data_IF_302640388027
#
_entry.id   IF_302640388027
#
_cell.length_a   1.000
_cell.length_b   1.000
_cell.length_c   1.000
_cell.angle_alpha   90.00
_cell.angle_beta   90.00
_cell.angle_gamma   90.00
#
_symmetry.space_group_name_H-M   'P 1'
#
loop_
_entity.id
_entity.type
_entity.pdbx_description
1 polymer ?
#
# COMPACT_ATOMS: atom_id res chain seq x y z
N UNK A 1 15.71 17.07 13.78
CA UNK A 1 15.91 17.98 12.23
C UNK A 1 15.49 16.48 11.57
N UNK A 2 15.65 15.29 12.40
CA UNK A 2 14.87 13.87 11.34
C UNK A 2 13.45 13.95 11.10
N UNK A 3 12.44 14.62 12.26
CA UNK A 3 10.99 14.40 11.99
C UNK A 3 10.48 15.32 10.81
N UNK A 4 11.32 15.78 10.45
CA UNK A 4 10.42 16.91 8.80
C UNK A 4 10.85 16.07 7.46
N UNK A 5 11.62 14.82 7.91
CA UNK A 5 12.07 13.92 6.35
C UNK A 5 10.65 13.14 5.66
N UNK A 6 9.92 12.76 6.59
CA UNK A 6 8.73 11.54 6.19
C UNK A 6 7.96 11.93 5.53
N UNK A 7 7.45 13.41 5.53
CA UNK A 7 6.10 13.53 4.91
C UNK A 7 6.90 14.18 3.57
N UNK A 8 7.90 13.69 3.05
CA UNK A 8 8.00 14.59 1.44
C UNK A 8 7.31 13.74 0.05
N UNK A 9 7.02 12.17 0.23
CA UNK A 9 6.37 11.55 -0.72
C UNK A 9 5.05 12.44 -0.99
N UNK A 10 4.23 12.42 -0.05
CA UNK A 10 2.34 12.58 -0.47
C UNK A 10 2.49 14.03 -0.16
N UNK A 11 3.30 15.10 0.42
CA UNK A 11 3.60 16.17 -0.01
C UNK A 11 3.70 17.24 -1.11
N UNK A 12 5.09 16.32 -1.52
CA UNK A 12 5.10 16.13 -2.73
C UNK A 12 4.58 16.49 -4.08
N UNK A 13 4.04 14.92 -3.95
CA UNK A 13 2.63 14.51 -4.93
C UNK A 13 1.42 15.79 -4.85
N UNK A 14 1.06 16.22 -3.72
CA UNK A 14 0.08 17.36 -3.28
C UNK A 14 0.75 18.60 -3.77
N UNK A 15 2.19 18.75 -3.45
CA UNK A 15 2.35 20.20 -4.34
C UNK A 15 2.63 20.29 -5.50
N UNK A 16 2.69 19.11 -6.21
CA UNK A 16 2.66 18.90 -7.64
C UNK A 16 1.50 18.72 -8.41
N UNK A 17 0.18 18.37 -7.52
CA UNK A 17 -0.96 18.94 -8.11
C UNK A 17 -1.35 20.13 -7.74
N UNK A 18 -2.22 21.06 -8.38
CA UNK A 18 -2.78 21.94 -7.99
C UNK A 18 -3.65 21.69 -6.70
N UNK A 19 -3.57 21.39 -5.26
CA UNK A 19 -4.29 21.35 -4.50
C UNK A 19 -4.77 23.05 -4.37
N UNK A 20 -5.61 23.06 -5.48
CA UNK A 20 -6.61 24.46 -5.19
C UNK A 20 -7.86 23.80 -4.76
N UNK A 21 -8.61 24.84 -3.47
CA UNK A 21 -9.90 24.26 -2.92
C UNK A 21 -10.63 23.87 -4.26
N UNK A 22 -11.42 22.51 -4.54
CA UNK A 22 -11.96 22.01 -5.40
C UNK A 22 -13.69 22.32 -5.23
N UNK A 23 -13.75 22.91 -6.15
CA UNK A 23 -15.37 23.03 -6.63
C UNK A 23 -16.52 23.69 -5.70
N UNK A 24 -16.91 24.58 -5.79
CA UNK A 24 -18.10 24.91 -5.08
C UNK A 24 -19.24 24.13 -5.42
N UNK A 25 -19.76 23.44 -4.37
CA UNK A 25 -21.09 21.93 -4.15
C UNK A 25 -20.65 20.72 -3.71
N UNK A 26 -19.46 20.96 -2.85
CA UNK A 26 -18.74 19.71 -2.56
C UNK A 26 -20.42 18.58 -1.49
N UNK A 27 -20.50 17.58 -2.37
CA UNK A 27 -21.06 16.67 -1.00
C UNK A 27 -20.58 16.82 -0.01
N UNK A 28 -21.66 16.62 1.09
CA UNK A 28 -20.65 16.38 2.57
C UNK A 28 -20.28 15.11 2.66
N UNK A 29 -19.34 14.70 3.54
CA UNK A 29 -19.24 13.80 3.68
C UNK A 29 -19.93 12.83 4.60
N UNK A 30 -19.65 11.71 4.42
CA UNK A 30 -20.56 10.64 5.08
C UNK A 30 -21.05 10.98 6.72
N UNK A 31 -20.88 12.45 7.41
CA UNK A 31 -21.01 12.80 8.61
C UNK A 31 -21.99 14.19 8.16
N UNK A 32 -22.24 14.83 7.01
CA UNK A 32 -22.47 15.98 6.47
C UNK A 32 -21.89 17.28 6.77
N UNK A 33 -20.52 17.08 6.54
CA UNK A 33 -19.41 17.98 6.75
C UNK A 33 -19.15 18.67 5.27
N UNK A 34 -19.62 19.93 5.36
CA UNK A 34 -19.18 20.85 4.16
C UNK A 34 -17.63 21.62 3.94
N UNK A 35 -16.92 21.58 3.27
CA UNK A 35 -15.14 21.09 2.93
C UNK A 35 -14.80 22.34 2.20
N UNK A 36 -15.18 23.57 2.28
CA UNK A 36 -14.44 24.37 1.72
C UNK A 36 -13.95 25.06 2.48
N UNK A 37 -11.91 24.66 2.03
CA UNK A 37 -11.02 25.07 2.49
C UNK A 37 -9.92 24.28 3.45
N UNK A 38 -10.40 23.15 3.36
CA UNK A 38 -9.52 21.64 4.01
C UNK A 38 -8.16 21.64 3.90
N UNK A 39 -6.92 22.13 4.53
CA UNK A 39 -5.46 22.12 4.76
C UNK A 39 -5.26 20.66 4.71
N UNK A 40 -4.37 19.68 4.32
CA UNK A 40 -4.02 18.28 4.46
C UNK A 40 -2.62 18.55 6.27
N UNK A 41 -3.63 17.68 6.78
CA UNK A 41 -2.59 17.50 8.15
C UNK A 41 -3.02 18.96 9.17
N UNK A 42 -4.59 18.86 9.14
CA UNK A 42 -4.81 20.17 9.95
C UNK A 42 -5.59 18.56 11.22
N UNK A 43 -6.65 17.91 10.73
CA UNK A 43 -6.57 17.28 12.07
C UNK A 43 -6.07 16.20 12.79
N UNK A 44 -6.97 15.50 13.02
CA UNK A 44 -6.02 14.03 14.29
C UNK A 44 -7.00 13.10 14.24
N UNK A 45 -6.65 11.91 13.66
CA UNK A 45 -7.04 10.63 14.48
C UNK A 45 -7.60 10.49 15.27
N UNK A 46 -8.39 9.82 15.64
CA UNK A 46 -9.22 9.48 17.08
C UNK A 46 -8.97 8.56 17.99
N UNK A 47 -9.49 8.20 19.54
CA UNK A 47 -8.74 7.27 20.03
C UNK A 47 -9.16 5.68 19.56
N UNK A 48 -10.06 5.55 19.14
CA UNK A 48 -10.66 4.12 18.19
C UNK A 48 -9.33 3.76 16.84
N UNK A 49 -9.20 4.69 16.45
CA UNK A 49 -8.53 4.50 14.89
C UNK A 49 -6.97 4.53 15.53
N UNK A 50 -6.89 4.83 16.41
CA UNK A 50 -5.11 4.57 17.57
C UNK A 50 -5.51 3.55 18.06
N UNK A 51 -6.60 2.51 18.41
CA UNK A 51 -6.23 1.09 19.05
C UNK A 51 -5.36 0.37 17.85
N UNK A 52 -5.85 0.59 16.44
CA UNK A 52 -5.40 -0.36 15.18
C UNK A 52 -3.89 -0.12 14.70
N UNK A 53 -3.08 1.08 15.33
CA UNK A 53 -1.58 1.47 14.89
C UNK A 53 -1.29 0.12 14.76
N UNK A 54 -1.30 -0.70 15.60
CA UNK A 54 0.49 -2.25 15.65
C UNK A 54 -0.41 -2.65 14.25
N UNK A 55 -1.85 -2.58 13.87
CA UNK A 55 -2.14 -3.69 12.93
C UNK A 55 -1.97 -2.44 11.15
N UNK A 56 -1.85 -1.47 11.59
CA UNK A 56 -1.79 -0.48 10.25
C UNK A 56 -0.10 -0.54 9.62
N UNK A 57 0.37 -0.59 10.89
CA UNK A 57 1.98 -0.44 10.88
C UNK A 57 2.28 -2.30 10.47
N UNK A 58 1.70 -3.20 10.81
CA UNK A 58 1.96 -4.05 10.28
C UNK A 58 1.84 -4.57 8.64
N UNK A 59 0.73 -4.29 8.34
CA UNK A 59 0.05 -4.72 6.85
C UNK A 59 0.62 -3.07 6.09
N UNK A 60 0.71 -2.20 6.62
CA UNK A 60 1.48 -1.26 6.35
C UNK A 60 2.58 -1.44 5.38
N UNK A 61 3.37 -2.52 6.06
CA UNK A 61 5.13 -2.56 5.85
C UNK A 61 5.20 -3.93 5.43
N UNK A 62 4.16 -4.99 5.53
CA UNK A 62 3.69 -6.27 4.52
C UNK A 62 3.69 -6.14 2.98
N UNK A 63 2.66 -4.80 3.00
CA UNK A 63 1.94 -4.18 1.52
C UNK A 63 2.87 -3.09 0.85
N UNK A 64 4.07 -2.48 1.61
CA UNK A 64 4.54 -1.41 0.83
C UNK A 64 3.73 0.13 0.89
N UNK A 65 2.80 -0.06 2.55
CA UNK A 65 1.73 0.78 2.46
C UNK A 65 1.99 1.84 3.35
N UNK A 66 2.26 3.40 3.14
CA UNK A 66 2.29 4.08 4.57
C UNK A 66 0.94 3.76 5.62
N UNK A 67 1.68 3.35 6.62
CA UNK A 67 0.10 2.81 7.76
C UNK A 67 -0.42 4.21 8.05
N UNK A 68 0.53 5.81 7.83
CA UNK A 68 -0.65 6.67 8.26
C UNK A 68 -1.22 6.91 7.53
N UNK A 69 -1.25 7.00 6.43
CA UNK A 69 -2.21 6.93 5.02
C UNK A 69 -3.71 5.60 5.42
N UNK A 70 -3.36 4.38 5.67
CA UNK A 70 -4.51 3.58 6.23
C UNK A 70 -5.18 3.77 7.36
N UNK A 71 -4.30 4.50 8.75
CA UNK A 71 -5.27 5.13 9.59
C UNK A 71 -5.70 6.34 9.75
N UNK A 72 -5.59 7.39 8.28
CA UNK A 72 -6.38 8.36 7.56
C UNK A 72 -7.45 8.15 6.97
N UNK A 73 -7.44 6.77 5.90
CA UNK A 73 -8.68 6.31 5.21
C UNK A 73 -9.32 5.69 6.65
N UNK A 74 -9.15 4.73 7.60
CA UNK A 74 -9.67 4.35 8.75
C UNK A 74 -10.47 5.47 9.19
N UNK A 75 -9.64 6.35 9.70
CA UNK A 75 -10.34 7.72 10.08
C UNK A 75 -11.48 8.31 9.52
N UNK A 76 -11.44 8.21 8.17
CA UNK A 76 -12.14 9.05 7.02
C UNK A 76 -13.40 8.01 6.80
N UNK A 77 -13.38 6.41 6.73
CA UNK A 77 -14.46 5.47 6.68
C UNK A 77 -15.61 5.35 7.49
N UNK A 78 -14.70 5.06 9.12
CA UNK A 78 -15.72 4.47 9.95
C UNK A 78 -15.46 5.49 11.38
N UNK A 79 -14.67 6.06 11.49
CA UNK A 79 -13.55 6.38 12.73
C UNK A 79 -13.28 5.12 13.58
N UNK A 80 -12.85 4.44 13.06
CA UNK A 80 -12.60 3.12 13.64
C UNK A 80 -13.44 2.44 14.26
N UNK A 81 -14.89 2.85 13.94
CA UNK A 81 -15.90 2.07 14.12
C UNK A 81 -16.43 0.67 13.46
N UNK A 82 -16.72 -0.54 14.22
CA UNK A 82 -16.94 -1.33 13.20
C UNK A 82 -18.64 -1.39 12.73
N UNK A 83 -19.03 -1.10 11.49
CA UNK A 83 -20.31 -1.02 10.92
C UNK A 83 -20.52 -2.14 9.97
N UNK A 84 -21.65 -2.52 10.33
CA UNK A 84 -22.09 -3.24 9.47
C UNK A 84 -23.34 -2.98 9.03
N UNK A 85 -24.90 -2.45 10.16
CA UNK A 85 -25.98 -2.13 10.03
C UNK A 85 -26.32 -0.95 10.25
N UNK A 86 -27.49 -0.35 10.02
CA UNK A 86 -28.07 1.14 9.97
C UNK A 86 -28.99 0.64 11.59
N UNK A 87 -29.37 1.66 11.95
CA UNK A 87 -30.09 1.96 13.40
C UNK A 87 -31.49 1.16 12.92
N UNK A 88 -31.75 1.44 11.68
CA UNK A 88 -32.96 0.41 11.55
C UNK A 88 -33.33 -1.32 11.03
N UNK A 89 -31.73 -1.61 10.87
CA UNK A 89 -31.45 -3.29 11.33
C UNK A 89 -31.28 -3.59 9.65
N UNK A 90 -31.05 -2.30 8.53
CA UNK A 90 -30.78 -2.60 7.14
C UNK A 90 -29.55 -2.41 7.07
N UNK A 91 -28.58 -3.66 5.91
CA UNK A 91 -27.27 -3.70 5.74
C UNK A 91 -26.77 -2.43 5.53
N UNK A 92 -25.61 -2.27 5.78
CA UNK A 92 -24.47 -1.09 4.76
C UNK A 92 -24.09 -1.37 3.87
N UNK A 93 -24.09 -0.76 2.91
CA UNK A 93 -23.31 -1.53 1.62
C UNK A 93 -21.73 -1.83 1.56
N UNK A 94 -21.14 -1.31 2.93
CA UNK A 94 -19.70 -1.24 3.29
C UNK A 94 -19.76 -1.35 4.93
N UNK A 95 -18.88 -3.43 5.04
CA UNK A 95 -18.23 -3.59 6.29
C UNK A 95 -17.28 -2.64 6.89
N UNK A 96 -17.43 -2.92 8.10
CA UNK A 96 -16.09 -2.97 9.06
C UNK A 96 -15.50 -1.84 8.73
N UNK A 97 -14.08 -1.83 9.65
CA UNK A 97 -13.75 -0.30 9.97
C UNK A 97 -12.71 0.35 8.88
N UNK A 98 -12.41 -0.58 7.82
CA UNK A 98 -11.97 0.22 6.32
C UNK A 98 -13.26 0.15 5.35
N UNK A 99 -14.18 0.19 5.57
CA UNK A 99 -15.80 0.03 5.13
C UNK A 99 -15.54 -0.51 3.91
N UNK A 100 -15.48 -2.37 3.44
CA UNK A 100 -14.82 -2.76 3.12
C UNK A 100 -16.88 -3.21 1.64
N UNK A 101 -16.62 -2.74 0.60
CA UNK A 101 -17.95 -2.59 -0.13
C UNK A 101 -18.22 -4.15 -0.38
N UNK A 102 -19.48 -4.07 -0.43
CA UNK A 102 -19.60 -5.67 -0.70
C UNK A 102 -19.29 -5.76 -2.00
N UNK A 103 -19.26 -5.14 -3.18
CA UNK A 103 -19.15 -5.69 -4.55
C UNK A 103 -17.80 -5.87 -4.91
N UNK A 104 -16.73 -6.25 -3.78
CA UNK A 104 -15.54 -6.63 -3.39
C UNK A 104 -15.52 -8.17 -2.51
N UNK A 105 -16.36 -8.59 -2.49
CA UNK A 105 -16.73 -9.58 -1.80
C UNK A 105 -15.78 -10.98 -2.65
N UNK A 106 -15.64 -11.45 -3.68
CA UNK A 106 -15.06 -12.13 -4.50
C UNK A 106 -13.43 -11.54 -4.32
N UNK A 107 -13.03 -10.80 -4.56
CA UNK A 107 -11.60 -9.98 -4.44
C UNK A 107 -11.55 -10.38 -2.70
N UNK A 108 -11.70 -10.51 -1.49
CA UNK A 108 -11.57 -10.18 -0.34
C UNK A 108 -11.81 -11.99 -0.01
N UNK A 109 -13.01 -12.64 -0.81
CA UNK A 109 -12.42 -13.86 -0.41
C UNK A 109 -11.74 -14.64 -1.15
N UNK A 110 -11.13 -14.37 -2.43
CA UNK A 110 -10.26 -14.83 -2.60
C UNK A 110 -8.85 -14.52 -1.96
N UNK A 111 -8.47 -13.27 -1.86
CA UNK A 111 -7.45 -13.10 -1.13
C UNK A 111 -7.54 -13.48 0.56
N UNK A 112 -8.15 -14.10 1.38
CA UNK A 112 -8.54 -14.84 1.94
C UNK A 112 -7.82 -15.94 2.00
N UNK A 113 -8.30 -16.66 0.95
CA UNK A 113 -7.87 -18.05 0.28
C UNK A 113 -6.70 -18.07 0.02
N UNK A 114 -6.17 -16.97 -0.95
CA UNK A 114 -4.56 -16.74 -0.88
C UNK A 114 -3.39 -16.90 0.17
N UNK A 115 -4.06 -16.24 0.93
CA UNK A 115 -2.91 -15.51 2.35
C UNK A 115 -3.01 -16.46 3.36
N UNK A 116 -4.27 -17.31 3.98
CA UNK A 116 -4.57 -18.01 4.89
C UNK A 116 -4.84 -19.06 4.58
N UNK A 117 -5.46 -19.80 3.19
CA UNK A 117 -5.79 -20.91 2.93
C UNK A 117 -7.17 -21.25 2.58
N UNK A 118 -7.85 -19.99 3.61
CA UNK A 118 -9.34 -20.24 4.33
C UNK A 118 -9.92 -18.86 3.06
N UNK A 119 -11.28 -19.07 2.73
CA UNK A 119 -11.92 -18.09 1.64
C UNK A 119 -12.71 -17.58 2.97
N UNK A 120 -12.65 -15.98 2.90
CA UNK A 120 -13.12 -15.05 3.82
C UNK A 120 -14.82 -14.96 3.21
N UNK A 121 -15.42 -14.51 4.22
CA UNK A 121 -16.97 -14.20 3.88
C UNK A 121 -17.22 -13.05 4.23
N UNK A 122 -18.47 -11.92 3.66
CA UNK A 122 -18.94 -10.69 4.42
C UNK A 122 -18.80 -10.25 6.02
N UNK A 123 -19.19 -11.16 6.81
CA UNK A 123 -19.23 -11.06 8.14
C UNK A 123 -17.76 -10.88 8.33
N UNK A 124 -16.23 -11.85 7.94
CA UNK A 124 -15.36 -11.68 8.42
C UNK A 124 -13.99 -10.31 8.25
N UNK A 125 -15.13 -9.14 7.39
CA UNK A 125 -14.81 -7.93 7.15
C UNK A 125 -15.02 -6.87 8.58
N UNK A 126 -15.86 -7.57 9.37
CA UNK A 126 -16.03 -7.05 10.56
C UNK A 126 -14.48 -7.67 11.62
N UNK A 127 -13.91 -8.41 11.31
CA UNK A 127 -12.01 -8.31 12.02
C UNK A 127 -11.83 -7.59 11.60
N UNK A 128 -11.00 -6.49 12.40
CA UNK A 128 -10.20 -5.35 12.04
C UNK A 128 -8.79 -6.33 11.26
N UNK A 129 -8.42 -6.80 11.88
CA UNK A 129 -7.02 -7.82 11.13
C UNK A 129 -7.13 -8.13 9.57
N UNK A 130 -8.61 -8.67 9.12
CA UNK A 130 -9.02 -9.51 8.03
C UNK A 130 -9.23 -7.85 7.50
N UNK A 131 -10.24 -6.84 7.89
CA UNK A 131 -10.36 -5.74 7.17
C UNK A 131 -9.17 -4.64 6.62
N UNK A 132 -8.18 -4.84 7.89
CA UNK A 132 -6.58 -3.40 7.61
C UNK A 132 -6.07 -4.52 6.14
N UNK A 133 -5.87 -5.86 6.29
CA UNK A 133 -4.90 -6.61 5.57
C UNK A 133 -5.13 -6.28 3.89
N UNK A 134 -6.47 -6.51 3.72
CA UNK A 134 -6.94 -6.36 2.64
C UNK A 134 -7.20 -5.10 1.89
N UNK A 135 -7.30 -4.31 3.01
CA UNK A 135 -7.29 -2.75 2.55
C UNK A 135 -5.92 -2.54 1.88
N UNK A 136 -4.50 -2.51 2.67
CA UNK A 136 -3.51 -2.36 2.74
C UNK A 136 -3.25 -3.16 1.80
N UNK A 137 -3.47 -4.51 0.90
CA UNK A 137 -3.56 -4.85 -0.26
C UNK A 137 -4.16 -4.46 -1.41
N UNK A 138 -5.35 -3.93 -1.52
CA UNK A 138 -5.94 -3.49 -2.40
C UNK A 138 -5.07 -1.90 -2.60
N UNK A 139 -4.98 -1.29 -1.64
CA UNK A 139 -4.25 0.04 -1.61
C UNK A 139 -2.76 0.28 -2.18
N UNK A 140 -1.97 -1.42 -2.33
CA UNK A 140 -0.58 -1.43 -2.51
C UNK A 140 -0.85 -1.78 -4.35
N UNK A 141 -2.08 -2.22 -4.76
CA UNK A 141 -2.33 -2.81 -6.30
C UNK A 141 -3.10 -1.80 -6.58
N UNK A 142 -3.57 -0.59 -6.14
CA UNK A 142 -3.85 0.71 -6.84
C UNK A 142 -2.31 1.07 -7.07
N UNK A 143 -1.71 1.40 -5.60
CA UNK A 143 -0.17 2.45 -6.28
C UNK A 143 0.39 1.87 -7.23
N UNK A 144 0.53 0.21 -7.20
CA UNK A 144 1.27 -0.25 -8.37
C UNK A 144 0.45 0.32 -9.89
N UNK A 145 -0.42 -0.05 -9.88
CA UNK A 145 -1.11 0.63 -11.17
C UNK A 145 -1.40 1.99 -11.24
N UNK A 146 -1.48 3.13 -10.34
CA UNK A 146 -1.28 4.29 -10.82
C UNK A 146 -0.34 4.68 -10.58
N UNK A 147 0.82 3.96 -10.58
CA UNK A 147 1.83 4.79 -10.79
C UNK A 147 2.86 5.47 -9.58
N UNK A 148 2.34 4.93 -8.25
CA UNK A 148 2.53 5.81 -7.16
C UNK A 148 1.88 7.45 -7.13
N UNK A 149 0.55 7.67 -7.64
CA UNK A 149 -0.08 8.84 -7.69
C UNK A 149 -1.16 8.19 -6.65
N UNK A 150 -0.74 8.74 -5.49
CA UNK A 150 -1.52 8.86 -4.21
C UNK A 150 -2.72 9.65 -4.13
N UNK A 151 -2.91 10.53 -5.08
CA UNK A 151 -4.53 11.07 -5.22
C UNK A 151 -4.92 10.43 -5.68
N UNK A 152 -4.71 9.57 -7.10
CA UNK A 152 -5.87 8.52 -8.40
C UNK A 152 -5.79 7.44 -7.07
N UNK A 153 -4.97 6.88 -6.56
CA UNK A 153 -4.75 5.90 -5.53
C UNK A 153 -6.03 6.32 -4.28
N UNK A 154 -5.47 6.95 -3.93
CA UNK A 154 -7.10 7.68 -2.90
C UNK A 154 -8.43 7.77 -2.87
N UNK A 155 -8.73 8.56 -4.14
CA UNK A 155 -9.59 8.86 -4.55
C UNK A 155 -10.36 7.34 -5.07
N UNK A 156 -9.30 6.46 -6.11
CA UNK A 156 -9.35 4.93 -6.54
C UNK A 156 -10.18 4.36 -5.37
N UNK A 157 -9.70 4.53 -4.19
CA UNK A 157 -10.44 4.16 -3.44
C UNK A 157 -11.76 3.51 -2.30
N UNK A 158 -12.27 5.50 -3.00
CA UNK A 158 -13.69 5.25 -2.67
C UNK A 158 -14.66 5.22 -4.13
N UNK A 159 -14.19 5.65 -5.11
CA UNK A 159 -15.06 5.14 -6.35
C UNK A 159 -14.51 3.56 -7.33
N UNK A 160 -14.05 3.02 -6.83
CA UNK A 160 -13.37 1.89 -7.18
C UNK A 160 -13.01 2.56 -8.28
N UNK A 161 -11.65 1.27 -8.53
CA UNK A 161 -10.42 1.66 -9.83
C UNK A 161 -11.38 1.45 -10.87
N UNK A 162 -12.10 0.94 -11.29
CA UNK A 162 -13.01 0.98 -12.44
C UNK A 162 -13.24 2.32 -13.05
N UNK A 163 -13.68 3.10 -11.55
CA UNK A 163 -14.83 4.41 -12.09
C UNK A 163 -13.55 5.48 -12.69
N UNK A 164 -12.54 5.55 -11.40
CA UNK A 164 -11.77 6.26 -11.74
C UNK A 164 -10.97 5.92 -12.84
N UNK A 165 -10.09 4.66 -13.37
CA UNK A 165 -9.91 5.22 -14.98
C UNK A 165 -10.45 5.31 -15.72
N UNK A 166 -12.09 4.94 -15.70
CA UNK A 166 -13.00 5.68 -16.64
C UNK A 166 -12.99 7.45 -17.32
N UNK A 167 -13.02 7.89 -15.72
CA UNK A 167 -12.33 9.55 -15.49
C UNK A 167 -10.98 9.74 -16.44
N UNK A 168 -10.36 8.76 -15.86
CA UNK A 168 -8.80 9.49 -16.30
C UNK A 168 -8.83 9.03 -17.78
N UNK A 169 -9.49 8.34 -18.65
CA UNK A 169 -9.40 7.54 -20.21
C UNK A 169 -10.32 9.01 -20.39
N UNK A 170 -11.28 9.34 -20.08
CA UNK A 170 -12.11 10.27 -20.86
C UNK A 170 -11.57 11.91 -20.63
N UNK A 171 -9.99 12.28 -19.43
CA UNK A 171 -9.97 13.36 -19.27
C UNK A 171 -8.72 13.84 -18.74
N UNK A 172 -7.84 12.86 -18.82
CA UNK A 172 -6.46 12.37 -19.16
C UNK A 172 -6.07 13.38 -17.37
N UNK A 173 -4.87 14.41 -17.10
CA UNK A 173 -4.55 15.10 -15.83
C UNK A 173 -6.23 15.99 -15.58
N UNK A 174 -6.90 16.18 -16.09
CA UNK A 174 -8.25 16.70 -15.99
C UNK A 174 -9.20 16.02 -15.00
N UNK A 175 -8.88 14.70 -14.70
CA UNK A 175 -9.36 14.06 -13.60
C UNK A 175 -10.23 14.58 -12.42
N UNK A 176 -9.11 15.35 -11.99
CA UNK A 176 -9.32 16.05 -10.33
C UNK A 176 -10.70 16.49 -10.18
N UNK A 177 -10.84 17.55 -11.80
CA UNK A 177 -12.17 18.74 -11.57
C UNK A 177 -13.08 17.64 -12.21
N UNK A 178 -13.30 16.40 -12.68
CA UNK A 178 -14.23 15.56 -13.28
C UNK A 178 -14.43 14.48 -12.03
N UNK A 179 -14.32 14.30 -11.27
CA UNK A 179 -14.78 13.35 -10.18
C UNK A 179 -16.06 14.12 -10.00
N UNK A 180 -16.41 15.15 -9.35
CA UNK A 180 -17.52 15.97 -9.41
C UNK A 180 -18.70 15.50 -10.12
N UNK A 181 -18.44 14.39 -11.60
CA UNK A 181 -19.44 14.02 -12.32
C UNK A 181 -19.32 12.28 -12.61
N UNK A 182 -18.65 11.90 -11.79
CA UNK A 182 -18.32 10.50 -11.50
C UNK A 182 -19.72 9.50 -11.44
N UNK A 183 -20.73 9.84 -11.14
CA UNK A 183 -21.67 9.35 -11.13
C UNK A 183 -22.09 8.97 -12.72
N UNK A 184 -21.79 9.69 -13.96
CA UNK A 184 -21.67 9.78 -15.11
C UNK A 184 -20.79 8.44 -16.08
N UNK A 185 -20.04 8.08 -14.87
CA UNK A 185 -19.06 6.77 -15.35
C UNK A 185 -19.56 5.68 -15.14
N UNK A 186 -20.31 5.55 -13.95
CA UNK A 186 -21.01 4.38 -13.14
C UNK A 186 -22.52 3.78 -13.92
N UNK A 187 -22.12 2.56 -14.58
CA UNK A 187 -23.37 1.83 -14.94
C UNK A 187 -24.81 1.73 -14.28
N UNK A 188 -26.21 1.65 -14.31
CA UNK A 188 -27.23 1.24 -13.35
C UNK A 188 -27.07 2.13 -12.15
N UNK A 189 -26.58 3.36 -11.78
CA UNK A 189 -26.72 4.13 -10.93
C UNK A 189 -28.11 5.07 -10.39
N UNK A 190 -28.87 4.75 -9.46
CA UNK A 190 -29.95 4.90 -9.30
C UNK A 190 -29.91 6.32 -8.45
N UNK A 191 -28.71 6.58 -7.90
CA UNK A 191 -28.91 7.79 -6.78
C UNK A 191 -28.33 8.57 -7.04
N UNK A 192 -28.83 10.01 -6.93
CA UNK A 192 -28.57 11.46 -7.19
C UNK A 192 -26.49 11.88 -7.32
N UNK A 193 -26.12 10.65 -6.28
CA UNK A 193 -24.54 10.83 -6.02
C UNK A 193 -23.56 10.09 -6.79
N UNK A 194 -22.73 9.79 -6.45
CA UNK A 194 -21.85 8.73 -6.24
C UNK A 194 -20.48 9.00 -5.87
N UNK A 195 -20.32 7.97 -4.46
CA UNK A 195 -18.60 8.52 -4.09
C UNK A 195 -19.17 9.62 -2.73
N UNK A 196 -17.59 10.15 -3.42
CA UNK A 196 -16.98 11.51 -2.31
C UNK A 196 -16.40 12.22 -3.04
N UNK A 197 -16.57 12.86 -4.09
CA UNK A 197 -15.96 14.17 -4.89
C UNK A 197 -14.83 14.99 -4.60
N UNK A 198 -14.56 14.62 -2.79
CA UNK A 198 -13.94 15.70 -2.16
C UNK A 198 -13.36 14.38 -1.40
N UNK A 199 -12.68 13.31 -1.43
CA UNK A 199 -12.36 12.24 -0.97
C UNK A 199 -10.93 12.13 -0.19
N UNK A 200 -10.49 12.70 -1.21
CA UNK A 200 -8.64 13.26 -1.09
C UNK A 200 -8.44 13.95 -0.15
N UNK A 201 -9.03 15.29 -0.01
CA UNK A 201 -9.19 15.90 1.23
C UNK A 201 -9.15 15.76 2.10
N UNK A 202 -10.90 14.71 2.59
CA UNK A 202 -11.36 14.41 3.40
C UNK A 202 -10.21 13.06 3.93
N UNK A 203 -9.36 12.41 3.34
CA UNK A 203 -8.75 11.31 3.77
C UNK A 203 -7.31 12.35 4.57
N UNK A 204 -6.80 13.53 3.62
CA UNK A 204 -5.50 14.15 3.63
C UNK A 204 -5.85 14.79 4.86
N UNK A 205 -6.42 15.12 5.42
CA UNK A 205 -6.88 16.10 6.72
C UNK A 205 -6.54 15.53 7.71
N UNK A 206 -6.14 14.24 7.69
CA UNK A 206 -5.87 13.40 8.79
C UNK A 206 -4.54 12.83 9.12
N UNK A 207 -4.08 13.49 7.66
CA UNK A 207 -2.48 12.44 7.38
C UNK A 207 -1.40 13.41 8.17
N UNK A 208 -1.04 12.31 9.33
CA UNK A 208 -0.05 12.81 10.07
C UNK A 208 1.28 11.91 10.22
N UNK A 209 2.14 12.39 10.91
CA UNK A 209 3.78 11.27 10.95
C UNK A 209 3.21 10.52 12.32
N UNK A 210 2.04 9.92 12.42
CA UNK A 210 2.11 9.25 14.10
C UNK A 210 2.94 8.10 13.87
N UNK A 211 3.06 7.12 13.05
CA UNK A 211 4.07 5.94 12.82
C UNK A 211 5.09 5.98 11.83
N UNK A 212 6.37 5.45 12.24
CA UNK A 212 7.73 4.94 11.63
C UNK A 212 7.12 3.88 10.83
N UNK A 213 7.56 3.91 9.59
CA UNK A 213 7.22 2.91 8.98
C UNK A 213 8.40 2.53 8.34
N UNK A 214 8.54 0.81 7.73
CA UNK A 214 9.59 0.20 7.33
C UNK A 214 8.96 0.06 5.70
N UNK A 215 8.44 -0.20 5.33
CA UNK A 215 7.81 -0.20 3.82
C UNK A 215 8.20 0.30 2.31
N UNK A 216 8.98 -0.33 1.80
CA UNK A 216 9.60 0.32 0.60
C UNK A 216 8.93 -0.30 -0.55
N UNK A 217 9.08 0.27 -1.90
CA UNK A 217 8.58 -0.52 -3.35
C UNK A 217 10.39 -0.68 -4.61
N UNK A 218 9.63 -1.32 -5.54
CA UNK A 218 11.00 -1.59 -6.33
C UNK A 218 10.40 -1.24 -7.61
N UNK A 219 10.92 -0.59 -8.32
CA UNK A 219 10.86 -0.91 -9.84
C UNK A 219 12.43 -1.51 -10.41
N UNK A 220 11.73 -2.43 -11.76
CA UNK A 220 12.56 -3.03 -12.53
C UNK A 220 12.67 -2.14 -13.93
N UNK A 221 13.85 -1.89 -14.50
CA UNK A 221 13.67 -1.04 -16.22
C UNK A 221 12.16 -0.09 -15.71
N UNK A 222 11.64 0.91 -14.72
CA UNK A 222 10.99 1.77 -14.62
C UNK A 222 9.29 1.43 -14.23
N UNK A 223 9.08 0.02 -14.71
CA UNK A 223 8.25 -0.53 -13.89
C UNK A 223 7.92 -1.25 -12.44
N UNK A 224 6.96 -0.97 -11.58
CA UNK A 224 6.74 -1.18 -10.50
C UNK A 224 6.46 -2.86 -10.34
N UNK A 225 6.96 -3.24 -9.56
CA UNK A 225 7.14 -4.70 -9.43
C UNK A 225 6.35 -5.34 -7.96
N UNK A 226 5.12 -5.78 -8.63
CA UNK A 226 4.22 -6.50 -7.46
C UNK A 226 5.13 -7.53 -7.08
N UNK A 227 4.65 -7.75 -5.58
CA UNK A 227 5.10 -8.58 -4.41
C UNK A 227 3.90 -9.61 -4.01
N UNK A 228 4.13 -10.83 -4.00
CA UNK A 228 2.74 -11.55 -3.59
C UNK A 228 2.40 -11.08 -1.83
N UNK A 229 3.20 -11.56 -0.78
CA UNK A 229 2.50 -11.36 0.56
C UNK A 229 3.47 -10.54 1.22
N UNK A 230 4.81 -10.49 0.91
CA UNK A 230 5.96 -9.50 1.57
C UNK A 230 6.39 -8.26 0.71
N UNK A 231 6.03 -7.06 0.96
CA UNK A 231 7.15 -6.09 0.21
C UNK A 231 8.35 -5.52 0.25
N UNK A 232 9.21 -4.99 -0.18
CA UNK A 232 10.33 -4.70 0.41
C UNK A 232 10.55 -3.76 1.61
N UNK A 233 11.65 -3.84 2.87
CA UNK A 233 11.28 -3.05 3.96
C UNK A 233 12.78 -2.57 4.01
N UNK A 234 12.81 -1.46 5.06
CA UNK A 234 13.86 -0.66 5.64
C UNK A 234 13.89 -0.92 6.72
N UNK A 235 15.11 -1.80 7.51
CA UNK A 235 15.56 -2.28 8.25
C UNK A 235 17.11 -1.35 8.81
N UNK A 236 17.53 -0.74 10.05
CA UNK A 236 18.49 -0.59 10.39
C UNK A 236 19.17 -0.01 9.21
N UNK A 237 18.20 1.14 8.31
CA UNK A 237 19.19 1.79 7.40
C UNK A 237 19.46 1.34 5.98
N UNK A 238 19.07 -0.43 5.95
CA UNK A 238 19.18 -1.25 4.56
C UNK A 238 17.86 -1.67 4.61
N UNK A 239 17.51 -1.67 3.11
CA UNK A 239 17.07 -1.90 2.27
C UNK A 239 16.87 -3.58 1.97
N UNK A 240 15.59 -4.37 2.66
CA UNK A 240 15.70 -5.31 2.91
C UNK A 240 14.36 -5.88 1.71
N UNK A 241 15.06 -7.27 0.68
CA UNK A 241 13.79 -7.26 -0.24
C UNK A 241 13.13 -9.06 -0.25
N UNK A 242 12.47 -8.74 -0.78
CA UNK A 242 12.22 -10.47 -1.20
C UNK A 242 12.63 -10.96 -2.15
N UNK A 243 13.63 -11.60 -2.10
CA UNK A 243 14.47 -12.36 -3.44
C UNK A 243 13.91 -13.07 -4.24
N UNK A 244 12.76 -13.79 -4.06
CA UNK A 244 12.12 -14.42 -5.25
C UNK A 244 11.34 -13.88 -5.78
N UNK A 245 11.12 -14.71 -7.08
CA UNK A 245 10.37 -13.35 -8.26
C UNK A 245 11.21 -12.16 -8.76
N UNK A 246 11.51 -11.15 -8.03
CA UNK A 246 12.53 -10.36 -8.40
C UNK A 246 13.80 -10.79 -9.04
N UNK A 247 14.36 -11.76 -8.29
CA UNK A 247 15.94 -11.85 -8.70
C UNK A 247 15.80 -12.94 -9.73
N UNK A 248 14.42 -13.93 -10.11
CA UNK A 248 14.14 -14.76 -11.16
C UNK A 248 13.90 -13.55 -12.53
N UNK A 249 13.30 -12.80 -11.91
CA UNK A 249 12.59 -11.53 -13.33
C UNK A 249 14.05 -11.10 -13.79
N UNK A 250 15.13 -10.62 -13.01
CA UNK A 250 16.43 -10.52 -13.55
C UNK A 250 16.92 -11.66 -14.24
N UNK A 251 16.70 -12.73 -14.24
CA UNK A 251 17.10 -14.10 -14.87
C UNK A 251 18.92 -15.15 -14.05
N UNK A 252 17.98 -14.96 -12.44
CA UNK A 252 19.08 -15.59 -11.57
C UNK A 252 17.84 -16.89 -11.27
N UNK A 253 18.80 -17.80 -10.53
CA UNK A 253 18.02 -19.16 -9.96
C UNK A 253 18.19 -19.09 -8.73
N UNK A 254 16.49 -19.02 -8.09
CA UNK A 254 16.70 -19.43 -6.66
C UNK A 254 16.25 -20.28 -6.32
N UNK A 255 16.71 -21.01 -5.31
CA UNK A 255 16.69 -22.51 -5.03
C UNK A 255 16.76 -22.30 -3.26
N UNK A 256 15.87 -23.17 -2.56
CA UNK A 256 16.05 -23.32 -0.93
C UNK A 256 15.99 -24.55 -1.10
N UNK A 257 17.23 -24.77 -0.03
CA UNK A 257 17.71 -25.60 0.33
C UNK A 257 17.44 -25.90 1.83
N UNK A 258 16.08 -26.77 2.39
CA UNK A 258 15.72 -27.47 3.47
C UNK A 258 16.50 -27.90 4.33
N UNK A 259 17.72 -28.31 3.97
CA UNK A 259 18.07 -29.32 4.57
C UNK A 259 19.20 -28.14 5.48
N UNK A 260 20.06 -27.72 5.25
CA UNK A 260 20.50 -26.32 5.67
C UNK A 260 19.95 -24.88 5.65
N UNK A 261 19.10 -25.29 5.95
CA UNK A 261 18.01 -23.70 5.88
C UNK A 261 18.71 -22.37 4.91
N UNK A 262 19.13 -22.80 3.97
CA UNK A 262 19.49 -21.69 3.10
C UNK A 262 18.95 -21.37 2.27
N UNK A 263 19.00 -20.19 1.44
CA UNK A 263 18.22 -19.70 0.17
C UNK A 263 19.65 -19.47 -0.77
N UNK A 264 19.79 -19.61 -1.73
CA UNK A 264 20.97 -20.31 -3.09
C UNK A 264 20.36 -19.46 -3.89
N UNK A 265 21.11 -18.41 -4.42
CA UNK A 265 20.97 -17.70 -5.71
C UNK A 265 21.90 -17.54 -6.49
N UNK A 266 21.98 -18.25 -7.86
CA UNK A 266 22.74 -17.90 -8.61
C UNK A 266 22.30 -17.06 -10.18
N UNK A 267 23.41 -16.57 -10.49
CA UNK A 267 23.41 -15.81 -12.15
C UNK A 267 24.58 -15.65 -12.69
N UNK A 268 24.71 -15.36 -13.60
CA UNK A 268 26.01 -15.14 -14.31
C UNK A 268 27.51 -16.23 -13.77
N UNK A 269 26.88 -17.34 -13.47
CA UNK A 269 28.35 -18.22 -13.21
C UNK A 269 28.57 -17.49 -11.50
N UNK A 270 28.00 -16.46 -11.09
CA UNK A 270 28.13 -16.32 -9.66
C UNK A 270 26.70 -16.69 -8.51
N UNK A 271 27.74 -17.96 -7.56
CA UNK A 271 26.72 -18.25 -6.38
C UNK A 271 26.67 -17.90 -5.54
N UNK A 272 25.45 -17.25 -5.10
CA UNK A 272 25.08 -16.84 -3.35
C UNK A 272 24.16 -17.87 -2.77
N UNK A 273 25.32 -17.96 -1.00
CA UNK A 273 24.00 -18.85 -0.14
C UNK A 273 24.39 -18.19 0.84
N UNK A 274 22.90 -17.77 1.40
CA UNK A 274 22.37 -17.33 2.50
C UNK A 274 21.80 -18.18 3.30
N UNK A 275 22.52 -18.44 4.61
CA UNK A 275 21.99 -18.97 5.89
C UNK A 275 21.27 -18.06 6.54
N UNK A 276 19.49 -18.35 6.61
CA UNK A 276 18.92 -17.61 6.93
C UNK A 276 19.30 -17.53 8.81
N UNK A 277 19.00 -16.17 9.47
CA UNK A 277 19.79 -15.81 10.49
C UNK A 277 20.94 -15.62 10.62
N UNK A 278 21.81 -15.41 9.78
CA UNK A 278 23.18 -15.23 9.80
C UNK A 278 23.39 -13.79 9.41
N UNK A 279 24.42 -13.76 9.68
CA UNK A 279 25.45 -12.16 9.18
C UNK A 279 26.17 -12.70 8.07
N UNK A 280 26.68 -14.03 8.58
CA UNK A 280 27.58 -14.59 6.64
C UNK A 280 26.75 -15.03 5.84
N UNK A 281 27.52 -14.96 4.92
CA UNK A 281 26.91 -15.42 3.52
C UNK A 281 28.23 -16.05 2.82
N UNK A 282 27.61 -16.61 1.23
CA UNK A 282 29.03 -16.84 0.86
C UNK A 282 28.72 -16.54 -0.50
N UNK A 283 29.60 -15.89 -1.51
CA UNK A 283 29.73 -16.12 -2.53
C UNK A 283 30.99 -16.45 -3.21
N UNK A 284 30.62 -17.56 -4.33
CA UNK A 284 31.49 -18.82 -4.76
C UNK A 284 32.89 -19.31 -3.43
N UNK A 285 31.53 -19.69 -2.71
CA UNK A 285 32.26 -20.47 -1.52
C UNK A 285 32.94 -19.21 -0.53
N UNK A 286 33.61 -18.05 -1.08
CA UNK A 286 33.75 -17.70 0.11
C UNK A 286 33.38 -16.70 1.04
N UNK A 287 33.62 -16.49 2.01
CA UNK A 287 32.56 -15.31 3.29
C UNK A 287 32.57 -14.55 2.70
N UNK A 288 31.37 -13.56 3.05
CA UNK A 288 31.04 -12.36 2.74
C UNK A 288 29.81 -12.10 4.03
N UNK A 289 30.19 -10.59 4.93
CA UNK A 289 29.33 -10.14 5.89
C UNK A 289 28.35 -9.42 5.17
N UNK A 290 26.98 -9.86 6.00
CA UNK A 290 25.69 -8.74 5.46
C UNK A 290 25.68 -7.87 6.60
N UNK A 291 25.48 -6.65 6.30
CA UNK A 291 24.68 -5.27 7.01
C UNK A 291 24.35 -5.68 7.92
N UNK A 292 22.55 -6.81 7.57
CA UNK A 292 21.51 -7.16 8.11
C UNK A 292 21.59 -8.81 7.63
N UNK A 293 21.54 -9.70 8.60
CA UNK A 293 21.07 -11.02 8.67
C UNK A 293 20.29 -11.25 7.68
N UNK A 294 20.06 -12.29 6.32
CA UNK A 294 19.39 -12.69 5.46
C UNK A 294 18.31 -13.08 6.83
N UNK A 295 16.58 -12.74 6.62
CA UNK A 295 15.65 -13.19 7.37
C UNK A 295 14.31 -13.99 6.71
N UNK A 296 13.53 -14.27 7.04
CA UNK A 296 12.63 -14.69 7.20
C UNK A 296 11.27 -14.28 7.54
N UNK A 297 10.54 -13.58 6.41
CA UNK A 297 8.91 -12.86 6.87
C UNK A 297 8.18 -13.43 5.63
N UNK A 298 6.88 -13.64 6.57
CA UNK A 298 5.76 -13.99 5.66
C UNK A 298 5.85 -15.15 4.58
N UNK A 299 6.87 -16.04 4.88
CA UNK A 299 7.33 -17.18 3.96
C UNK A 299 8.39 -16.80 3.24
N UNK A 300 8.86 -15.66 3.08
CA UNK A 300 9.71 -14.83 2.05
C UNK A 300 11.35 -14.53 2.59
N UNK A 301 12.24 -15.15 1.62
CA UNK A 301 13.44 -14.84 2.20
C UNK A 301 14.12 -13.06 2.08
N UNK A 302 14.29 -12.60 3.04
CA UNK A 302 14.53 -10.85 3.22
C UNK A 302 15.71 -11.12 2.81
N UNK A 303 16.70 -10.23 1.98
CA UNK A 303 18.03 -10.23 1.98
C UNK A 303 18.53 -8.88 1.56
N UNK A 304 19.77 -7.88 2.15
CA UNK A 304 20.18 -6.38 2.12
C UNK A 304 19.88 -6.78 0.63
N UNK A 305 19.23 -5.80 0.51
CA UNK A 305 19.43 -5.59 -1.65
C UNK A 305 20.73 -5.36 -2.23
N UNK A 306 21.34 -4.00 -1.49
CA UNK A 306 22.70 -3.68 -1.80
C UNK A 306 24.08 -5.26 -2.30
N UNK A 307 23.72 -6.41 -1.62
CA UNK A 307 24.98 -6.96 -0.82
C UNK A 307 24.65 -7.71 -2.17
N UNK A 308 23.05 -7.85 -2.39
CA UNK A 308 22.58 -9.21 -3.91
C UNK A 308 23.04 -8.49 -4.73
N UNK A 309 22.88 -7.19 -5.28
CA UNK A 309 23.03 -5.87 -6.40
C UNK A 309 24.36 -6.16 -6.86
N UNK A 310 25.31 -5.73 -5.53
CA UNK A 310 27.00 -5.71 -5.83
C UNK A 310 27.32 -7.06 -6.29
N UNK A 311 27.09 -7.99 -5.45
CA UNK A 311 27.55 -9.44 -6.14
C UNK A 311 27.11 -9.60 -7.67
N UNK A 312 25.97 -9.19 -8.02
CA UNK A 312 25.35 -9.32 -9.48
C UNK A 312 25.57 -8.23 -10.67
N UNK A 313 26.43 -7.33 -10.27
CA UNK A 313 26.72 -5.93 -11.10
C UNK A 313 25.37 -5.29 -11.52
N UNK A 314 24.76 -5.46 -10.50
CA UNK A 314 23.32 -4.48 -11.03
C UNK A 314 23.36 -3.25 -10.47
N UNK A 315 23.18 -2.09 -10.70
CA UNK A 315 23.18 -0.78 -10.85
C UNK A 315 21.69 -0.78 -10.43
N UNK A 316 21.74 0.47 -8.95
CA UNK A 316 20.36 0.65 -8.48
C UNK A 316 20.34 1.95 -7.96
N UNK A 317 19.31 2.57 -7.67
CA UNK A 317 18.93 4.05 -7.37
C UNK A 317 17.67 4.36 -5.90
N UNK A 318 17.60 4.93 -5.32
CA UNK A 318 17.09 5.36 -4.51
C UNK A 318 16.43 6.45 -4.20
N UNK A 319 14.83 6.54 -4.51
CA UNK A 319 14.00 7.63 -4.71
C UNK A 319 13.27 7.69 -3.13
N UNK A 320 13.61 9.02 -2.05
CA UNK A 320 13.63 8.81 -0.73
C UNK A 320 12.15 9.43 -0.58
N UNK A 321 11.30 10.26 -1.88
CA UNK A 321 10.39 10.62 -2.07
C UNK A 321 9.16 9.61 -2.11
N UNK A 322 9.10 8.62 -2.78
CA UNK A 322 8.00 7.78 -2.80
C UNK A 322 8.62 6.12 -2.22
N UNK A 323 9.64 6.17 -1.67
CA UNK A 323 10.65 5.36 -1.06
C UNK A 323 10.45 3.81 -2.06
N UNK A 324 10.85 4.10 -3.12
CA UNK A 324 11.58 3.44 -3.91
C UNK A 324 12.81 3.17 -4.48
N UNK A 325 13.25 1.83 -4.79
CA UNK A 325 14.17 1.32 -5.23
C UNK A 325 14.18 1.25 -6.92
N UNK A 326 14.79 2.10 -7.68
CA UNK A 326 14.72 1.60 -8.99
C UNK A 326 16.14 0.84 -9.40
N UNK A 327 15.62 -0.35 -10.34
CA UNK A 327 16.47 -1.10 -10.78
C UNK A 327 17.04 -0.86 -12.43
N UNK A 328 17.52 -0.52 -12.65
CA UNK A 328 17.90 -0.23 -13.99
C UNK A 328 18.89 -1.17 -15.17
#
# INVERSE_FOLDING_TARGET
MLKRKIAAALAAVCVMAPVSSFASGAIPDHRGTSMEGIAIGTESVNSNVKSYFDLFKEYGDQYGVDPNLLASICQQESSGINWSHRDDGSEMPAWGIMQIEYSLENAFAQFGKETTGVEWTLEDRLDPEKSISFAAHLISEMLIHYDCDYLKMIQGYNFGQTVLDRIIAAKGDGWMSERANAKSYVQNWQYATYGDAQYVEHVLRYYKQYMVYSGAKVRVNGELVKFENQYPIIENDRTLIPIRGLLESLGAEVEWDHANYNAIVERDGVRVVLPIGSQTAYVNGNAVELDVPAELRNGRTMVPLRFITDNFGIDITWDQDTRTVNID
#
